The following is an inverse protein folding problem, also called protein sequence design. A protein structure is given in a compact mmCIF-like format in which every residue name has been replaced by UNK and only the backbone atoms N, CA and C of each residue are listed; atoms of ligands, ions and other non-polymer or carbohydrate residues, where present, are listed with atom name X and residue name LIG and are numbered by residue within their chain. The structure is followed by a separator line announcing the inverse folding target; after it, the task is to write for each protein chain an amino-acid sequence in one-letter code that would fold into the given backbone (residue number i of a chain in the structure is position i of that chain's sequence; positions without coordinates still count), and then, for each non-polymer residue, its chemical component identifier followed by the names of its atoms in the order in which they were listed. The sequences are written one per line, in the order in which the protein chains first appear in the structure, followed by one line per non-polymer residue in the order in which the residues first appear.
data_IF_012092419819
#
_entry.id   IF_012092419819
#
_cell.length_a   1.000
_cell.length_b   1.000
_cell.length_c   1.000
_cell.angle_alpha   90.00
_cell.angle_beta   90.00
_cell.angle_gamma   90.00
#
_symmetry.space_group_name_H-M   'P 1'
#
loop_
_entity.id
_entity.type
_entity.pdbx_description
1 polymer ?
#
# COMPACT_ATOMS: atom_id res chain seq x y z
N UNK A 1 -5.50 -5.30 16.70
CA UNK A 1 -5.10 -6.55 15.74
C UNK A 1 -4.67 -5.05 14.89
N UNK A 2 -3.34 -5.53 14.35
CA UNK A 2 -3.19 -4.76 12.77
C UNK A 2 -3.19 -6.10 11.51
N UNK A 3 -4.02 -6.05 10.92
CA UNK A 3 -4.47 -6.82 10.20
C UNK A 3 -3.93 -6.07 8.80
N UNK A 4 -2.42 -7.00 7.58
CA UNK A 4 -2.39 -6.67 6.96
C UNK A 4 -3.40 -7.51 5.25
N UNK A 5 -3.23 -7.04 4.78
CA UNK A 5 -4.36 -7.39 3.26
C UNK A 5 -3.50 -7.18 2.28
N UNK A 6 -3.40 -7.89 1.06
CA UNK A 6 -2.81 -8.01 0.06
C UNK A 6 -3.64 -7.75 -1.18
N UNK A 7 -3.27 -6.51 -1.74
CA UNK A 7 -4.35 -5.98 -2.48
C UNK A 7 -3.63 -4.96 -4.32
N UNK A 8 -4.62 -4.80 -5.13
CA UNK A 8 -4.12 -4.07 -5.87
C UNK A 8 -4.05 -2.62 -6.11
N UNK A 9 -2.69 -1.99 -6.54
CA UNK A 9 -3.15 -0.54 -6.56
C UNK A 9 -2.31 -0.15 -7.97
N UNK A 10 -3.18 0.33 -9.00
CA UNK A 10 -2.55 0.60 -9.86
C UNK A 10 -2.09 -0.22 -11.17
N UNK A 11 -2.56 -1.62 -10.86
CA UNK A 11 -1.89 -2.87 -11.69
C UNK A 11 -0.33 -2.87 -10.62
N UNK A 12 -0.44 -2.55 -9.14
CA UNK A 12 0.63 -2.75 -8.57
C UNK A 12 0.56 -3.95 -7.14
N UNK A 13 1.22 -5.11 -7.17
CA UNK A 13 0.47 -5.80 -5.53
C UNK A 13 1.13 -4.80 -4.46
N UNK A 14 0.65 -4.76 -3.91
CA UNK A 14 0.48 -4.23 -2.50
C UNK A 14 -0.01 -5.03 -1.33
N UNK A 15 0.71 -4.73 -0.15
CA UNK A 15 0.49 -4.94 1.24
C UNK A 15 -0.12 -3.80 2.21
N UNK A 16 -1.58 -3.95 2.58
CA UNK A 16 -2.12 -2.68 3.10
C UNK A 16 -2.07 -3.22 4.63
N UNK A 17 -1.45 -2.48 5.33
CA UNK A 17 -1.52 -2.60 6.89
C UNK A 17 -1.95 -1.32 7.84
N UNK A 18 -3.24 -1.30 8.45
CA UNK A 18 -4.09 -0.35 9.36
C UNK A 18 -2.44 -0.25 10.29
N UNK A 19 -2.58 0.67 11.09
CA UNK A 19 -1.20 0.92 12.18
C UNK A 19 -2.39 2.89 12.64
N UNK A 20 -3.16 2.45 13.76
CA UNK A 20 -4.05 2.83 14.36
C UNK A 20 -4.48 3.89 13.35
N UNK A 21 -4.53 4.96 13.75
CA UNK A 21 -5.06 6.50 12.79
C UNK A 21 -4.50 6.02 11.17
N UNK A 22 -3.31 5.89 11.06
CA UNK A 22 -2.55 5.59 9.67
C UNK A 22 -2.69 4.02 9.17
N UNK A 23 -2.71 4.19 7.66
CA UNK A 23 -2.53 3.29 6.74
C UNK A 23 -0.61 3.17 6.41
N UNK A 24 -0.51 2.10 6.21
CA UNK A 24 1.17 1.78 5.80
C UNK A 24 0.80 1.23 4.36
N UNK A 25 1.24 1.14 3.48
CA UNK A 25 0.94 0.57 2.22
C UNK A 25 2.46 0.28 1.89
N UNK A 26 2.75 -0.98 1.10
CA UNK A 26 4.09 -1.69 0.76
C UNK A 26 3.65 -1.95 -0.95
N UNK A 27 4.49 -1.14 -1.48
CA UNK A 27 4.75 -1.92 -3.17
C UNK A 27 5.62 -2.72 -3.02
N UNK A 28 5.11 -3.56 -4.20
CA UNK A 28 5.78 -5.26 -4.61
C UNK A 28 6.07 -4.99 -5.94
N UNK A 29 6.82 -5.58 -6.81
CA UNK A 29 7.52 -5.35 -7.76
C UNK A 29 5.70 -6.05 -9.09
N UNK A 30 6.13 -4.73 -9.97
CA UNK A 30 4.89 -5.29 -11.25
C UNK A 30 5.08 -6.66 -12.14
N UNK A 31 6.52 -7.17 -12.02
CA UNK A 31 6.97 -8.28 -12.78
C UNK A 31 6.20 -9.60 -12.07
N UNK A 32 5.70 -10.36 -12.22
CA UNK A 32 5.28 -11.61 -12.34
C UNK A 32 6.39 -12.42 -11.79
N UNK A 33 7.48 -12.62 -12.82
CA UNK A 33 8.81 -13.27 -12.52
C UNK A 33 10.04 -12.39 -11.59
N UNK A 34 9.57 -12.09 -11.01
CA UNK A 34 10.63 -11.44 -10.18
C UNK A 34 11.01 -12.07 -9.50
N UNK A 35 12.31 -12.16 -9.19
CA UNK A 35 13.55 -13.10 -8.20
C UNK A 35 13.04 -13.33 -6.99
N UNK A 36 11.87 -11.79 -6.37
CA UNK A 36 11.58 -11.37 -4.96
C UNK A 36 9.91 -10.89 -5.15
N UNK A 37 9.26 -11.63 -5.89
CA UNK A 37 8.12 -10.66 -5.92
C UNK A 37 7.06 -10.10 -4.72
N UNK A 38 7.75 -10.40 -3.28
CA UNK A 38 7.35 -9.74 -2.43
C UNK A 38 8.26 -8.59 -1.76
N UNK A 39 9.33 -8.07 -3.00
CA UNK A 39 10.32 -7.07 -2.23
C UNK A 39 9.47 -5.57 -2.06
N UNK A 40 9.99 -5.06 -0.88
CA UNK A 40 9.83 -3.67 -0.48
C UNK A 40 10.25 -2.87 -1.67
N UNK A 41 9.60 -2.52 -2.45
CA UNK A 41 9.94 -1.27 -3.69
C UNK A 41 9.28 -0.30 -3.20
N UNK A 42 8.45 0.03 -2.67
CA UNK A 42 8.21 1.42 -2.23
C UNK A 42 6.91 1.60 -1.02
N UNK A 43 6.96 2.35 0.17
CA UNK A 43 6.14 2.39 1.14
C UNK A 43 5.81 3.79 1.58
N UNK A 44 4.38 3.89 1.29
CA UNK A 44 3.84 4.68 1.56
C UNK A 44 2.75 4.75 3.34
N UNK A 45 3.08 5.73 4.38
CA UNK A 45 2.52 5.83 5.09
C UNK A 45 1.65 6.97 4.88
N UNK A 46 0.21 6.68 4.46
CA UNK A 46 -1.34 7.48 4.54
C UNK A 46 -2.32 8.17 6.32
N UNK A 47 -1.98 9.20 6.54
CA UNK A 47 -2.50 9.70 7.50
C UNK A 47 -4.31 9.68 6.99
N UNK A 48 -5.16 9.66 8.28
CA UNK A 48 -6.86 9.85 7.48
C UNK A 48 -6.75 11.33 6.77
N UNK A 49 -6.09 12.51 7.00
CA UNK A 49 -6.18 13.60 6.28
C UNK A 49 -5.65 13.84 5.51
N UNK A 50 -4.28 12.90 5.14
CA UNK A 50 -3.84 13.03 3.69
C UNK A 50 -4.80 12.32 2.97
N UNK A 51 -5.52 10.66 3.21
CA UNK A 51 -6.86 10.65 2.71
C UNK A 51 -7.58 11.43 2.32
N UNK A 52 -8.14 11.82 3.00
CA UNK A 52 -9.31 12.82 3.35
C UNK A 52 -9.33 13.87 2.12
N UNK A 53 -7.46 14.70 1.76
CA UNK A 53 -6.89 15.13 0.37
C UNK A 53 -6.99 14.76 -0.51
N UNK A 54 -6.64 13.30 -0.71
CA UNK A 54 -6.81 12.62 -1.91
C UNK A 54 -7.91 12.40 -2.53
N UNK A 55 -9.16 12.11 -1.70
CA UNK A 55 -10.59 12.15 -2.26
C UNK A 55 -10.94 13.04 -2.71
N UNK A 56 -10.97 14.05 -1.69
CA UNK A 56 -10.97 15.87 -2.73
C UNK A 56 -10.45 15.74 -3.94
N UNK A 57 -9.54 15.36 -4.10
CA UNK A 57 -9.16 15.42 -5.78
C UNK A 57 -10.04 14.70 -7.29
N UNK A 58 -10.63 13.67 -6.51
CA UNK A 58 -11.81 13.33 -7.86
C UNK A 58 -12.96 13.64 -7.48
#
# INVERSE_FOLDING_TARGET
MVSMVEDNIGGRPVDITKEGSEVKIIFHPIAKNATKPKANVFTVKISKADLDKIKKSF
#
